data_IF_433162884447
#
_entry.id   IF_433162884447
#
_cell.length_a   1.000
_cell.length_b   1.000
_cell.length_c   1.000
_cell.angle_alpha   90.00
_cell.angle_beta   90.00
_cell.angle_gamma   90.00
#
_symmetry.space_group_name_H-M   'P 1'
#
loop_
_entity.id
_entity.type
_entity.pdbx_description
1 polymer ?
#
# COMPACT_ATOMS: atom_id res chain seq x y z
N UNK A 1 10.67 -10.39 5.04
CA UNK A 1 9.63 -11.50 4.50
C UNK A 1 8.48 -10.67 4.72
N UNK A 2 7.22 -11.56 3.95
CA UNK A 2 6.00 -10.80 4.23
C UNK A 2 5.23 -11.09 6.12
N UNK A 3 5.07 -9.73 6.57
CA UNK A 3 4.59 -10.02 7.96
C UNK A 3 3.08 -9.77 7.50
N UNK A 4 2.50 -9.03 6.88
CA UNK A 4 1.20 -8.72 6.84
C UNK A 4 0.77 -8.24 5.10
N UNK A 5 -0.89 -8.70 5.39
CA UNK A 5 -1.01 -8.32 3.65
C UNK A 5 -2.49 -6.95 4.11
N UNK A 6 -2.11 -6.18 3.47
CA UNK A 6 -2.98 -4.97 3.23
C UNK A 6 -3.98 -5.26 1.62
N UNK A 7 -5.46 -5.41 2.02
CA UNK A 7 -6.32 -5.52 1.11
C UNK A 7 -6.71 -4.21 0.49
N UNK A 8 -6.50 -4.07 -0.97
CA UNK A 8 -6.88 -2.91 -1.30
C UNK A 8 -5.92 -1.57 -1.04
N UNK A 9 -5.37 -0.56 -2.07
CA UNK A 9 -4.77 0.65 -1.80
C UNK A 9 -6.34 1.90 -1.81
N UNK A 10 -5.95 2.29 -0.86
CA UNK A 10 -7.08 4.08 -0.72
C UNK A 10 -8.57 3.85 -1.77
N UNK A 11 -9.08 2.25 -0.91
CA UNK A 11 -10.76 2.06 -1.71
C UNK A 11 -11.71 3.15 -1.40
N UNK A 12 -11.29 4.40 -0.35
CA UNK A 12 -12.60 5.69 -0.23
C UNK A 12 -12.51 6.56 -1.18
N UNK A 13 -11.20 6.28 -1.87
CA UNK A 13 -10.45 7.38 -3.56
C UNK A 13 -11.19 6.49 -4.63
N UNK A 14 -12.19 7.49 -5.58
CA UNK A 14 -12.19 7.04 -7.02
C UNK A 14 -10.69 6.55 -7.92
N UNK A 15 -9.95 7.27 -7.73
CA UNK A 15 -8.69 6.68 -7.90
C UNK A 15 -8.07 5.70 -7.74
N UNK A 16 -8.45 4.92 -6.86
CA UNK A 16 -8.71 3.10 -6.48
C UNK A 16 -9.64 2.29 -6.60
N UNK A 17 -10.88 2.55 -6.25
CA UNK A 17 -12.02 2.12 -6.78
C UNK A 17 -13.16 2.76 -6.85
N UNK A 18 -13.81 2.51 -7.84
CA UNK A 18 -15.34 3.29 -8.49
C UNK A 18 -15.88 2.91 -7.85
N UNK A 19 -16.50 4.76 -7.24
CA UNK A 19 -17.64 4.22 -6.41
C UNK A 19 -18.83 4.78 -7.72
N UNK A 20 -18.94 4.86 -8.66
CA UNK A 20 -19.93 4.69 -9.79
C UNK A 20 -20.23 3.53 -10.42
N UNK A 21 -19.20 2.57 -9.68
CA UNK A 21 -19.63 1.36 -10.14
C UNK A 21 -20.22 0.34 -9.22
N UNK A 22 -19.69 0.78 -7.87
CA UNK A 22 -19.95 0.40 -6.12
C UNK A 22 -19.95 1.22 -5.40
N UNK A 23 -21.29 2.21 -5.67
CA UNK A 23 -21.58 3.38 -4.68
C UNK A 23 -21.53 3.16 -2.88
N UNK A 24 -21.91 1.55 -2.85
CA UNK A 24 -21.77 1.64 -1.54
C UNK A 24 -21.08 0.94 -0.84
N UNK A 25 -19.85 0.18 -1.49
CA UNK A 25 -18.93 -0.36 -1.50
C UNK A 25 -19.10 -1.83 -0.93
N UNK A 26 -20.17 -2.34 -1.36
CA UNK A 26 -20.99 -3.51 -1.43
C UNK A 26 -19.98 -4.83 -2.28
N UNK A 27 -19.40 -4.53 -3.48
CA UNK A 27 -18.53 -5.61 -3.90
C UNK A 27 -17.17 -5.09 -3.55
N UNK A 28 -16.99 -4.33 -2.97
CA UNK A 28 -15.53 -4.13 -2.26
C UNK A 28 -15.47 -4.65 -1.15
N UNK A 29 -16.97 -4.70 -0.22
CA UNK A 29 -17.31 -5.65 1.20
C UNK A 29 -16.70 -7.10 0.71
N UNK A 30 -17.76 -7.46 -0.42
CA UNK A 30 -17.14 -8.88 -0.70
C UNK A 30 -15.77 -9.42 -0.76
N UNK A 31 -15.49 -8.77 -1.55
CA UNK A 31 -14.09 -9.10 -2.39
C UNK A 31 -13.31 -8.98 -0.89
N UNK A 32 -13.16 -8.07 0.03
CA UNK A 32 -12.06 -8.09 1.03
C UNK A 32 -12.63 -8.78 2.33
N UNK A 33 -13.80 -9.35 2.30
CA UNK A 33 -14.51 -10.50 3.29
C UNK A 33 -13.67 -11.96 2.77
N UNK A 34 -13.93 -12.14 1.07
CA UNK A 34 -13.43 -13.40 0.70
C UNK A 34 -11.90 -13.53 1.11
N UNK A 35 -11.05 -12.36 0.31
CA UNK A 35 -9.60 -12.21 0.32
C UNK A 35 -9.25 -12.39 1.76
N UNK A 36 -9.43 -11.80 3.05
CA UNK A 36 -9.21 -11.58 4.10
C UNK A 36 -9.14 -13.19 4.90
N UNK A 37 -10.24 -14.24 4.38
CA UNK A 37 -10.69 -15.15 4.71
C UNK A 37 -10.10 -16.59 4.02
N UNK A 38 -9.30 -16.21 2.83
CA UNK A 38 -8.69 -16.95 1.82
C UNK A 38 -7.12 -17.06 2.38
N UNK A 39 -7.03 -15.39 2.36
CA UNK A 39 -5.31 -15.60 3.79
C UNK A 39 -5.05 -15.69 4.93
N UNK A 40 -6.67 -16.04 5.27
CA UNK A 40 -6.31 -16.39 6.60
C UNK A 40 -6.09 -18.47 6.75
N UNK A 41 -6.68 -18.35 5.89
CA UNK A 41 -6.95 -19.95 5.58
C UNK A 41 -5.56 -20.94 5.11
N UNK A 42 -5.10 -20.45 4.23
CA UNK A 42 -3.33 -20.43 3.96
C UNK A 42 -2.53 -19.87 5.08
N UNK A 43 -2.57 -18.95 5.47
CA UNK A 43 -1.56 -18.96 6.81
C UNK A 43 -2.06 -17.60 7.48
N UNK A 44 -3.01 -18.08 8.92
CA UNK A 44 -3.40 -17.11 10.15
C UNK A 44 -2.48 -16.42 10.44
N UNK A 45 -0.63 -16.74 10.25
CA UNK A 45 0.04 -15.84 11.18
C UNK A 45 0.34 -14.49 10.15
N UNK A 46 0.04 -14.44 9.06
CA UNK A 46 0.21 -13.21 7.99
C UNK A 46 -0.99 -12.12 8.75
N UNK A 47 -0.65 -10.83 9.50
CA UNK A 47 -1.46 -9.88 9.62
C UNK A 47 -2.49 -9.55 8.74
N UNK A 48 -3.66 -9.65 8.30
CA UNK A 48 -4.67 -9.03 7.19
C UNK A 48 -5.01 -7.74 7.55
N UNK A 49 -4.64 -6.71 6.75
CA UNK A 49 -4.86 -5.21 7.14
C UNK A 49 -5.82 -4.33 6.14
N UNK A 50 -7.22 -4.17 6.75
CA UNK A 50 -8.00 -3.29 5.53
C UNK A 50 -7.08 -2.18 5.32
N UNK A 51 -7.72 -2.08 3.37
CA UNK A 51 -7.30 -0.93 2.74
C UNK A 51 -7.18 0.18 3.22
N UNK A 52 -5.61 0.77 3.38
CA UNK A 52 -5.18 1.96 3.46
C UNK A 52 -6.04 3.32 3.35
N UNK A 53 -7.21 3.52 4.15
CA UNK A 53 -8.15 4.69 3.65
C UNK A 53 -7.63 6.32 3.20
N UNK A 54 -7.82 6.90 2.56
CA UNK A 54 -7.43 8.20 2.15
C UNK A 54 -8.81 8.69 1.39
N UNK A 55 -9.32 9.98 1.99
CA UNK A 55 -9.06 10.52 3.09
C UNK A 55 -9.58 9.38 4.15
N UNK A 56 -9.08 9.69 5.21
CA UNK A 56 -9.27 8.88 7.10
C UNK A 56 -11.01 9.64 7.34
N UNK A 57 -11.63 8.61 7.64
CA UNK A 57 -13.08 8.79 7.23
C UNK A 57 -13.51 7.22 7.98
N UNK A 58 -14.17 8.11 9.56
CA UNK A 58 -15.06 7.11 10.28
C UNK A 58 -16.17 6.59 9.63
N UNK A 59 -16.95 7.35 8.94
CA UNK A 59 -18.38 6.74 8.46
C UNK A 59 -18.03 5.45 7.60
N UNK A 60 -17.17 5.60 6.88
CA UNK A 60 -16.27 4.22 5.77
C UNK A 60 -16.12 3.39 6.99
N UNK A 61 -15.27 3.64 7.90
CA UNK A 61 -14.94 2.23 8.67
C UNK A 61 -16.44 1.30 9.10
N UNK A 62 -17.55 2.10 9.79
CA UNK A 62 -18.90 2.39 10.16
C UNK A 62 -19.48 0.95 8.96
N UNK A 63 -19.32 1.79 7.89
CA UNK A 63 -19.94 1.01 6.86
C UNK A 63 -19.18 -0.25 6.48
N UNK A 64 -17.65 -0.32 6.67
CA UNK A 64 -17.47 -1.80 6.03
C UNK A 64 -17.27 -2.91 7.23
N UNK A 65 -17.77 -2.43 8.61
CA UNK A 65 -17.97 -3.23 9.98
C UNK A 65 -19.05 -3.87 9.79
N UNK A 66 -20.70 -2.86 9.34
CA UNK A 66 -21.66 -3.20 8.97
C UNK A 66 -21.50 -4.20 7.57
N UNK A 67 -21.27 -4.16 7.22
CA UNK A 67 -20.41 -5.60 6.09
C UNK A 67 -20.32 -6.55 6.34
N UNK A 68 -19.67 -6.75 7.23
CA UNK A 68 -18.61 -7.99 7.77
C UNK A 68 -16.93 -8.08 7.58
N UNK A 69 -16.30 -7.07 7.00
CA UNK A 69 -15.24 -6.52 6.70
C UNK A 69 -14.39 -6.68 7.81
N UNK A 70 -14.46 -6.05 8.95
CA UNK A 70 -13.78 -6.21 10.05
C UNK A 70 -13.58 -7.21 10.61
N UNK A 71 -14.39 -8.45 10.49
CA UNK A 71 -14.43 -9.70 10.78
C UNK A 71 -13.14 -10.67 10.09
N UNK A 72 -13.23 -10.41 8.66
CA UNK A 72 -11.94 -10.57 8.23
C UNK A 72 -10.77 -10.54 7.66
N UNK A 73 -10.16 -9.11 8.85
CA UNK A 73 -8.94 -8.51 9.38
C UNK A 73 -8.13 -8.06 10.38
N UNK A 74 -7.51 -7.58 10.43
CA UNK A 74 -7.32 -7.54 11.67
C UNK A 74 -6.37 -6.34 12.34
N UNK A 75 -6.55 -5.26 11.01
CA UNK A 75 -5.75 -4.17 11.49
C UNK A 75 -6.78 -3.58 10.38
N UNK A 76 -7.00 -1.99 10.74
CA UNK A 76 -7.43 -0.60 9.65
C UNK A 76 -5.98 0.41 9.47
N UNK A 77 -6.09 0.09 8.55
CA UNK A 77 -5.46 1.29 7.63
C UNK A 77 -5.39 2.36 7.22
N UNK A 78 -4.81 3.59 7.44
CA UNK A 78 -4.87 4.97 7.13
C UNK A 78 -3.77 5.76 6.64
N UNK A 79 -4.28 6.62 5.41
CA UNK A 79 -3.18 7.53 5.12
C UNK A 79 -3.60 8.68 4.70
N UNK A 80 -2.34 9.47 5.11
CA UNK A 80 -2.54 11.39 5.27
C UNK A 80 -1.37 11.79 4.58
N UNK A 81 -1.56 12.86 3.69
CA UNK A 81 -1.11 13.93 3.53
C UNK A 81 -1.09 15.47 3.59
N UNK A 82 -0.94 15.93 5.24
CA UNK A 82 -1.89 16.93 5.45
C UNK A 82 -0.76 18.33 4.07
N UNK A 83 0.30 18.17 4.14
CA UNK A 83 0.92 19.06 3.82
C UNK A 83 0.50 19.00 1.60
N UNK A 84 0.13 17.96 1.65
CA UNK A 84 -0.56 18.19 0.35
C UNK A 84 -1.47 17.76 -0.90
N UNK A 85 -2.09 16.91 0.03
CA UNK A 85 -3.24 16.82 -0.49
C UNK A 85 -4.66 17.09 0.20
N UNK A 86 -4.02 16.55 1.60
CA UNK A 86 -5.48 16.55 3.29
C UNK A 86 -5.76 17.75 3.54
N UNK A 87 -6.48 18.35 4.00
CA UNK A 87 -7.33 19.41 4.13
C UNK A 87 -7.52 19.24 5.81
N UNK A 88 -6.49 18.95 6.71
CA UNK A 88 -5.89 19.23 7.79
C UNK A 88 -4.55 19.70 8.40
N UNK A 89 -4.45 20.14 9.43
CA UNK A 89 -3.49 20.20 9.51
C UNK A 89 -2.29 19.05 10.29
N UNK A 90 -0.88 19.22 10.05
CA UNK A 90 -0.40 18.17 10.49
C UNK A 90 -0.15 17.81 11.77
N UNK A 91 -0.51 18.70 12.49
CA UNK A 91 -0.71 18.42 13.95
C UNK A 91 -1.67 17.80 14.25
N UNK A 92 -2.87 17.85 13.51
CA UNK A 92 -3.92 16.84 14.16
C UNK A 92 -3.90 15.29 13.50
N UNK A 93 -2.75 14.59 13.63
CA UNK A 93 -2.63 13.11 13.26
C UNK A 93 -2.94 12.66 14.53
N UNK A 94 -2.71 13.17 15.77
CA UNK A 94 -3.19 12.58 17.14
C UNK A 94 -4.62 12.02 16.64
N UNK A 95 -5.46 13.15 16.46
CA UNK A 95 -6.90 13.35 16.34
C UNK A 95 -7.62 12.53 15.22
N UNK A 96 -6.58 12.53 14.28
CA UNK A 96 -7.21 11.70 13.49
C UNK A 96 -7.03 10.28 13.52
N UNK A 97 -5.75 9.97 13.97
CA UNK A 97 -5.99 8.06 14.57
C UNK A 97 -7.29 7.64 15.96
N UNK A 98 -7.50 9.08 16.93
CA UNK A 98 -8.72 8.49 17.64
C UNK A 98 -10.38 8.69 17.26
N UNK A 99 -10.13 9.78 15.56
CA UNK A 99 -11.35 9.66 15.19
C UNK A 99 -11.59 7.90 14.75
N UNK A 100 -10.71 7.40 14.20
CA UNK A 100 -11.00 6.11 14.07
C UNK A 100 -10.80 4.78 15.22
N UNK A 101 -10.11 5.37 16.14
CA UNK A 101 -9.92 3.97 17.50
C UNK A 101 -11.83 4.84 17.93
N UNK A 102 -12.22 5.75 17.93
CA UNK A 102 -13.53 5.37 18.42
C UNK A 102 -14.49 5.38 18.29
N UNK A 103 -14.40 4.01 16.54
CA UNK A 103 -15.32 3.07 15.51
C UNK A 103 -15.15 2.39 15.69
N UNK A 104 -13.79 1.58 16.25
CA UNK A 104 -13.34 0.19 15.67
C UNK A 104 -12.47 -0.19 16.93
N UNK A 105 -12.14 -1.20 17.72
CA UNK A 105 -11.28 -1.77 18.63
C UNK A 105 -9.96 -2.38 17.76
N UNK A 106 -10.00 -2.06 16.61
CA UNK A 106 -9.13 -2.68 15.46
C UNK A 106 -7.50 -1.90 15.98
N UNK A 107 -6.40 -2.66 15.87
CA UNK A 107 -5.20 -2.04 15.52
C UNK A 107 -5.38 -0.66 14.50
N UNK A 108 -5.11 0.38 14.68
CA UNK A 108 -4.71 1.73 13.35
C UNK A 108 -3.16 1.68 13.28
N UNK A 109 -3.34 1.63 11.66
CA UNK A 109 -1.65 1.63 10.64
C UNK A 109 -1.55 2.82 10.21
N UNK A 110 -0.46 3.50 10.17
CA UNK A 110 -0.29 4.77 8.86
C UNK A 110 0.31 3.98 7.64
N UNK A 111 -0.08 3.60 7.11
CA UNK A 111 0.07 2.35 6.15
C UNK A 111 0.47 3.36 4.92
N UNK A 112 0.79 4.80 4.75
CA UNK A 112 0.79 5.79 4.03
C UNK A 112 1.08 7.22 4.32
N UNK A 113 2.19 7.82 4.80
CA UNK A 113 2.29 9.05 5.53
C UNK A 113 3.19 9.66 4.42
N UNK A 114 3.60 11.44 4.48
CA UNK A 114 4.60 12.20 3.44
C UNK A 114 4.44 13.45 3.29
N UNK A 115 5.63 13.98 2.97
CA UNK A 115 5.49 15.87 2.32
C UNK A 115 6.31 15.33 1.54
N UNK A 116 5.59 16.28 0.51
CA UNK A 116 6.22 16.49 -0.72
C UNK A 116 7.28 17.72 -1.08
N UNK A 117 8.20 17.61 -1.80
CA UNK A 117 9.60 19.16 -1.31
C UNK A 117 9.03 19.84 -2.62
N UNK A 118 8.08 19.60 -3.14
CA UNK A 118 7.76 20.40 -4.56
C UNK A 118 8.06 22.08 -4.29
N UNK A 119 7.66 22.47 -2.76
CA UNK A 119 7.96 23.87 -3.23
C UNK A 119 9.13 24.09 -2.56
N UNK A 120 9.51 22.97 -1.96
CA UNK A 120 11.28 23.19 -1.11
C UNK A 120 11.30 22.33 -0.38
N UNK A 121 12.76 21.87 -0.15
CA UNK A 121 13.17 20.61 0.36
C UNK A 121 13.45 20.62 2.12
N UNK A 122 13.50 21.99 2.41
CA UNK A 122 13.10 21.95 3.88
C UNK A 122 12.12 21.67 4.73
N UNK A 123 10.44 21.46 3.90
CA UNK A 123 9.65 21.69 4.01
C UNK A 123 9.19 19.71 4.50
N UNK A 124 10.18 19.23 3.63
CA UNK A 124 10.51 17.81 3.74
C UNK A 124 11.22 16.85 5.16
N UNK A 125 11.86 17.76 5.58
CA UNK A 125 12.60 18.03 6.60
C UNK A 125 11.97 17.96 7.92
N UNK A 126 11.26 18.84 7.45
CA UNK A 126 9.78 18.83 8.50
C UNK A 126 9.18 18.23 8.40
N UNK A 127 8.56 17.77 7.87
CA UNK A 127 7.35 16.61 7.15
C UNK A 127 7.62 15.55 8.18
N UNK A 128 9.38 14.63 8.10
CA UNK A 128 9.77 13.74 8.39
C UNK A 128 9.82 13.84 10.25
N UNK A 129 10.45 14.96 11.13
CA UNK A 129 10.91 15.23 12.16
C UNK A 129 9.31 15.41 13.08
N UNK A 130 8.08 16.12 12.18
CA UNK A 130 7.06 16.22 12.85
C UNK A 130 6.21 14.76 12.61
N UNK A 131 6.06 14.30 11.78
CA UNK A 131 5.46 12.94 11.36
C UNK A 131 6.55 12.09 12.55
N UNK A 132 7.26 11.37 12.51
CA UNK A 132 7.92 10.95 13.59
C UNK A 132 7.84 11.31 14.89
N UNK A 133 7.46 12.53 15.49
CA UNK A 133 7.23 12.99 16.60
C UNK A 133 5.80 12.51 17.03
N UNK A 134 4.91 12.62 16.41
CA UNK A 134 3.23 12.26 16.30
C UNK A 134 2.73 11.02 16.64
N UNK A 135 3.56 10.08 15.77
CA UNK A 135 3.37 8.87 15.39
C UNK A 135 3.90 7.78 15.90
N UNK A 136 5.25 8.02 16.39
CA UNK A 136 6.26 6.81 16.64
C UNK A 136 5.58 7.08 17.99
N UNK A 137 5.00 5.83 18.56
CA UNK A 137 4.97 5.07 19.65
C UNK A 137 3.49 5.34 20.04
N UNK A 138 2.50 6.06 18.97
CA UNK A 138 1.65 6.39 18.75
C UNK A 138 0.21 5.31 18.32
N UNK A 139 0.98 4.87 16.96
CA UNK A 139 0.55 3.49 16.12
C UNK A 139 1.56 2.56 16.02
N UNK A 140 1.23 1.16 15.75
CA UNK A 140 2.02 0.50 15.85
C UNK A 140 3.15 -0.19 14.11
N UNK A 141 2.53 0.47 13.41
CA UNK A 141 3.11 0.54 12.04
C UNK A 141 3.12 2.18 11.58
N UNK A 142 4.02 2.35 10.76
CA UNK A 142 4.00 3.70 10.10
C UNK A 142 5.08 3.73 8.89
N UNK A 143 4.12 4.28 7.84
CA UNK A 143 5.31 3.84 7.06
C UNK A 143 5.57 5.62 5.85
N UNK A 144 6.87 5.78 5.36
CA UNK A 144 6.82 6.89 4.96
C UNK A 144 6.78 6.96 3.46
N UNK A 145 5.95 7.87 2.58
CA UNK A 145 6.00 7.45 1.39
C UNK A 145 6.96 9.17 0.73
N UNK A 146 7.98 8.59 -0.04
CA UNK A 146 8.35 7.66 -0.67
C UNK A 146 10.18 7.10 -0.55
N UNK A 147 10.91 6.28 -0.94
CA UNK A 147 12.04 6.65 -1.31
C UNK A 147 12.78 7.27 -2.12
N UNK A 148 12.22 6.34 -3.69
CA UNK A 148 12.40 7.70 -4.77
C UNK A 148 11.48 8.84 -5.37
N UNK A 149 11.58 9.52 -5.68
CA UNK A 149 10.75 10.64 -6.64
C UNK A 149 10.36 9.58 -7.74
N UNK A 150 9.20 10.11 -8.09
CA UNK A 150 8.28 9.18 -9.32
C UNK A 150 8.84 9.88 -10.34
N UNK A 151 9.57 9.51 -11.32
CA UNK A 151 10.15 9.85 -12.98
C UNK A 151 8.90 11.01 -13.05
N UNK A 152 9.25 11.52 -13.93
CA UNK A 152 8.05 12.37 -14.42
C UNK A 152 7.54 11.78 -16.03
N UNK A 153 8.39 10.76 -16.22
CA UNK A 153 8.33 10.35 -17.75
C UNK A 153 7.85 9.04 -17.13
N UNK A 154 7.27 8.31 -16.29
CA UNK A 154 6.07 7.25 -15.84
C UNK A 154 4.97 7.56 -15.84
N UNK A 155 4.33 9.31 -15.34
CA UNK A 155 3.51 9.74 -15.24
C UNK A 155 2.57 9.01 -13.91
N UNK A 156 1.77 9.90 -13.22
CA UNK A 156 1.27 9.30 -12.03
C UNK A 156 0.10 8.32 -12.33
N UNK A 157 -0.10 7.33 -12.35
CA UNK A 157 -0.51 6.17 -12.95
C UNK A 157 -2.51 6.36 -11.96
N UNK A 158 -2.32 7.07 -11.36
CA UNK A 158 -3.93 7.28 -10.87
C UNK A 158 -4.75 8.56 -10.83
N UNK A 159 -3.82 9.21 -11.11
CA UNK A 159 -4.31 10.71 -11.28
C UNK A 159 -4.41 11.06 -12.45
N UNK A 160 -5.02 12.44 -12.60
CA UNK A 160 -6.02 13.27 -13.56
C UNK A 160 -5.32 15.02 -13.32
N UNK A 161 -4.25 15.42 -14.44
CA UNK A 161 -3.49 16.01 -14.88
C UNK A 161 -4.39 17.28 -14.53
N UNK A 162 -5.52 17.23 -15.68
CA UNK A 162 -6.09 18.42 -15.95
C UNK A 162 -7.27 19.23 -14.70
N UNK A 163 -7.60 17.94 -13.98
CA UNK A 163 -8.64 18.08 -12.69
C UNK A 163 -7.88 18.31 -11.11
N UNK A 164 -6.61 17.64 -11.42
CA UNK A 164 -6.04 18.03 -10.14
C UNK A 164 -5.04 19.56 -9.59
N UNK A 165 -5.09 20.06 -11.01
CA UNK A 165 -4.02 21.13 -11.09
C UNK A 165 -2.68 21.34 -10.63
N UNK A 166 -2.32 21.89 -9.78
CA UNK A 166 -1.03 21.81 -9.11
C UNK A 166 -0.59 20.76 -8.14
N UNK A 167 -1.83 20.32 -7.45
CA UNK A 167 -1.36 18.88 -6.80
C UNK A 167 -1.13 17.74 -7.35
N UNK A 168 -1.11 17.84 -8.88
CA UNK A 168 -0.88 16.67 -9.59
C UNK A 168 1.17 16.24 -9.72
N UNK A 169 1.78 18.07 -9.40
CA UNK A 169 3.16 17.98 -9.80
C UNK A 169 3.64 16.99 -8.32
N UNK A 170 2.80 17.53 -7.12
CA UNK A 170 3.91 16.90 -5.70
C UNK A 170 3.65 15.64 -6.05
N UNK A 171 2.83 14.83 -6.36
CA UNK A 171 3.15 13.36 -7.05
C UNK A 171 4.95 12.69 -7.79
N UNK A 172 5.35 13.94 -8.12
CA UNK A 172 6.72 13.63 -8.36
C UNK A 172 7.99 13.96 -7.36
N UNK A 173 8.13 14.25 -6.38
CA UNK A 173 9.13 15.16 -5.13
C UNK A 173 8.27 14.44 -3.89
N UNK A 174 8.03 13.52 -3.56
CA UNK A 174 7.42 12.43 -2.33
C UNK A 174 9.10 11.91 -1.65
N UNK A 175 10.01 11.85 -3.03
CA UNK A 175 11.08 10.52 -2.86
C UNK A 175 11.96 11.34 -1.75
N UNK A 176 12.52 10.89 -0.81
CA UNK A 176 13.73 11.20 -0.14
C UNK A 176 15.10 10.81 -1.03
N UNK A 177 14.76 10.31 -2.21
CA UNK A 177 15.57 10.60 -3.17
C UNK A 177 15.16 10.65 -4.77
N UNK A 178 15.97 11.92 -5.15
CA UNK A 178 15.69 12.57 -6.32
C UNK A 178 15.52 11.37 -7.82
N UNK A 179 14.99 11.51 -9.03
CA UNK A 179 15.00 10.47 -9.75
C UNK A 179 16.36 10.49 -10.61
N UNK A 180 16.95 11.29 -10.26
CA UNK A 180 18.44 11.30 -10.47
C UNK A 180 19.47 9.85 -9.67
N UNK A 181 18.69 9.98 -9.22
CA UNK A 181 19.62 8.95 -8.02
C UNK A 181 20.24 10.01 -6.40
N UNK A 182 20.22 11.50 -6.69
CA UNK A 182 20.52 12.25 -5.99
C UNK A 182 20.45 12.11 -4.33
N UNK A 183 20.61 11.98 -3.12
CA UNK A 183 20.01 12.38 -2.29
C UNK A 183 19.56 13.79 -1.76
N UNK A 184 17.87 13.76 -1.49
CA UNK A 184 17.97 15.32 -0.58
C UNK A 184 17.97 15.27 0.73
N UNK A 185 18.06 16.34 1.26
CA UNK A 185 18.09 16.81 3.19
C UNK A 185 17.48 15.74 3.75
N UNK A 186 16.04 15.77 3.29
CA UNK A 186 15.25 14.62 4.46
C UNK A 186 15.89 13.28 4.60
N UNK A 187 16.83 12.88 3.79
CA UNK A 187 17.09 11.45 3.57
C UNK A 187 17.75 10.96 5.04
N UNK A 188 18.93 12.26 5.37
CA UNK A 188 19.62 12.01 6.90
C UNK A 188 18.66 12.40 8.24
N UNK A 189 17.52 12.65 7.94
CA UNK A 189 16.17 13.02 9.06
C UNK A 189 15.65 11.61 9.21
N UNK A 190 15.13 11.14 8.02
CA UNK A 190 14.81 9.84 8.17
C UNK A 190 15.68 8.49 8.34
N UNK A 191 17.17 9.02 7.97
CA UNK A 191 17.59 7.43 8.79
C UNK A 191 17.72 7.29 10.25
N UNK A 192 17.76 8.34 10.99
CA UNK A 192 17.45 8.54 12.41
C UNK A 192 16.40 7.44 13.26
N UNK A 193 15.22 7.29 11.95
CA UNK A 193 13.82 6.86 12.58
C UNK A 193 13.48 5.61 12.01
N UNK A 194 14.30 5.57 10.33
CA UNK A 194 13.80 4.34 9.78
C UNK A 194 13.63 2.88 10.45
N UNK A 195 14.62 2.75 11.39
CA UNK A 195 14.21 1.33 12.38
C UNK A 195 12.36 1.34 12.93
N UNK A 196 12.14 2.63 12.86
CA UNK A 196 10.60 2.41 13.82
C UNK A 196 9.77 3.08 12.91
N UNK A 197 9.87 3.91 12.17
CA UNK A 197 9.07 4.21 10.53
C UNK A 197 9.67 3.70 9.64
N UNK A 198 8.81 2.83 9.20
CA UNK A 198 9.17 2.18 7.75
C UNK A 198 9.15 2.90 6.44
N UNK A 199 9.08 2.38 5.17
CA UNK A 199 9.20 2.74 3.85
C UNK A 199 7.78 2.38 3.27
N UNK A 200 7.32 3.30 2.52
CA UNK A 200 6.32 2.56 1.67
C UNK A 200 7.14 3.39 0.14
N UNK A 201 7.26 1.68 -0.56
CA UNK A 201 8.13 2.11 -2.04
C UNK A 201 7.31 1.32 -3.30
N UNK A 202 6.63 1.71 -3.67
CA UNK A 202 6.22 1.18 -4.90
C UNK A 202 6.88 0.65 -5.48
N UNK A 203 7.31 -0.63 -6.51
CA UNK A 203 8.04 -0.69 -7.21
C UNK A 203 6.76 -1.30 -8.42
N UNK A 204 7.03 -0.62 -10.01
CA UNK A 204 6.24 -0.59 -11.12
C UNK A 204 7.05 -2.01 -11.27
N UNK A 205 6.14 -2.79 -12.39
CA UNK A 205 6.38 -4.06 -12.85
C UNK A 205 7.74 -3.93 -13.62
N UNK A 206 8.83 -5.02 -13.68
CA UNK A 206 10.26 -4.66 -13.84
C UNK A 206 10.82 -3.29 -13.55
N UNK A 207 10.60 -2.43 -12.29
CA UNK A 207 11.50 -1.31 -11.97
C UNK A 207 13.05 -1.58 -12.09
N UNK A 208 13.47 -0.68 -12.56
CA UNK A 208 14.96 -1.02 -12.59
C UNK A 208 15.65 -0.48 -11.43
N UNK A 209 15.33 0.19 -10.74
CA UNK A 209 15.49 0.52 -9.29
C UNK A 209 15.50 -0.58 -7.86
N UNK A 210 15.09 -1.51 -8.47
CA UNK A 210 14.95 -2.39 -7.28
C UNK A 210 15.85 -3.13 -6.39
N UNK A 211 17.33 -3.38 -7.43
CA UNK A 211 18.38 -3.51 -6.51
C UNK A 211 18.75 -1.88 -5.63
N UNK A 212 19.21 -1.27 -6.24
CA UNK A 212 19.63 0.18 -5.34
C UNK A 212 18.49 0.55 -4.06
N UNK A 213 17.29 0.18 -4.50
CA UNK A 213 16.49 0.73 -3.61
C UNK A 213 16.55 -0.59 -2.26
N UNK A 214 16.99 -1.49 -3.19
CA UNK A 214 17.10 -2.57 -0.95
C UNK A 214 18.26 -1.75 -0.75
N UNK A 215 19.60 -1.93 -1.26
CA UNK A 215 20.92 -1.31 -0.94
C UNK A 215 20.62 0.08 -0.40
N UNK A 216 19.66 1.11 -0.48
CA UNK A 216 19.61 2.25 0.04
C UNK A 216 18.62 2.03 1.81
N UNK A 217 17.62 1.49 1.74
CA UNK A 217 16.84 0.83 2.60
C UNK A 217 18.00 0.09 3.31
N UNK A 218 18.80 -0.98 3.16
CA UNK A 218 19.57 -1.53 3.88
C UNK A 218 20.54 -0.65 4.71
N UNK A 219 20.93 0.48 3.95
CA UNK A 219 22.20 1.45 4.67
C UNK A 219 21.19 2.48 5.49
N UNK A 220 19.92 2.78 4.97
CA UNK A 220 19.27 3.53 6.21
C UNK A 220 18.63 2.91 7.80
N UNK A 221 18.93 1.82 7.58
CA UNK A 221 18.45 0.60 8.60
C UNK A 221 16.77 0.33 8.43
N UNK A 222 16.45 0.70 7.73
CA UNK A 222 14.90 0.37 6.98
C UNK A 222 14.75 -1.11 7.91
N UNK A 223 13.75 -1.60 8.44
CA UNK A 223 13.29 -2.80 8.82
C UNK A 223 11.69 -2.79 8.14
N UNK A 224 10.75 -1.77 8.38
CA UNK A 224 9.59 -2.35 7.88
C UNK A 224 9.52 -1.62 6.58
N UNK A 225 8.71 -2.87 5.08
CA UNK A 225 8.76 -2.16 4.28
C UNK A 225 7.37 -2.07 3.70
N UNK A 226 6.66 -1.60 3.22
CA UNK A 226 5.35 -1.69 2.38
C UNK A 226 5.54 -1.70 0.78
N UNK A 227 5.45 -2.46 0.16
CA UNK A 227 4.87 -2.17 -1.13
C UNK A 227 3.50 -3.21 -1.70
N UNK A 228 3.47 -3.70 -2.66
CA UNK A 228 2.69 -4.45 -3.61
C UNK A 228 3.19 -5.16 -5.08
N UNK A 229 2.06 -6.32 -4.94
CA UNK A 229 1.87 -7.37 -5.79
C UNK A 229 0.42 -6.56 -6.14
N UNK A 230 0.37 -6.51 -8.09
CA UNK A 230 -0.48 -6.42 -8.75
C UNK A 230 -1.06 -7.76 -9.29
N UNK A 231 -2.49 -7.63 -8.52
CA UNK A 231 -3.35 -8.89 -9.85
C UNK A 231 -3.60 -8.43 -11.48
N UNK A 232 -3.49 -7.39 -11.46
CA UNK A 232 -3.68 -6.82 -13.16
C UNK A 232 -2.21 -7.29 -13.50
N UNK A 233 -1.49 -6.87 -12.96
CA UNK A 233 0.32 -7.62 -13.34
C UNK A 233 0.77 -8.56 -13.39
N UNK A 234 -0.36 -9.63 -12.92
CA UNK A 234 -0.21 -10.76 -12.63
C UNK A 234 -0.73 -11.44 -14.41
N UNK A 235 -1.19 -10.88 -15.12
CA UNK A 235 -1.76 -10.86 -16.25
C UNK A 235 -0.67 -10.45 -17.53
N UNK A 236 0.84 -10.07 -16.90
CA UNK A 236 1.60 -9.51 -18.00
C UNK A 236 2.42 -10.97 -17.95
N UNK A 237 3.11 -10.82 -19.31
CA UNK A 237 4.31 -12.28 -19.68
C UNK A 237 5.18 -11.61 -18.84
N UNK A 238 5.93 -13.30 -18.09
CA UNK A 238 6.98 -13.24 -17.09
C UNK A 238 6.33 -12.63 -15.39
N UNK A 239 4.88 -12.33 -15.61
CA UNK A 239 4.48 -12.10 -14.02
C UNK A 239 5.11 -12.57 -12.60
N UNK A 240 4.91 -13.97 -13.12
CA UNK A 240 5.68 -14.73 -11.20
C UNK A 240 7.17 -14.30 -11.24
N UNK A 241 7.88 -14.46 -12.32
CA UNK A 241 9.36 -14.87 -12.29
C UNK A 241 9.63 -12.70 -11.94
N UNK A 242 8.91 -11.96 -12.10
CA UNK A 242 9.18 -10.25 -11.32
C UNK A 242 8.86 -10.72 -10.03
N UNK A 243 7.83 -11.65 -9.62
CA UNK A 243 7.32 -11.14 -8.74
C UNK A 243 8.12 -12.25 -7.40
N UNK A 244 8.99 -12.74 -8.12
CA UNK A 244 9.62 -13.92 -7.23
C UNK A 244 10.77 -13.09 -7.55
N UNK A 245 11.34 -12.59 -8.00
CA UNK A 245 12.71 -11.84 -7.90
C UNK A 245 12.04 -10.46 -6.92
N UNK A 246 11.23 -9.81 -7.02
CA UNK A 246 10.97 -8.96 -6.11
C UNK A 246 10.90 -9.26 -4.53
N UNK A 247 10.33 -10.52 -4.46
CA UNK A 247 9.81 -10.69 -2.46
C UNK A 247 11.38 -11.62 -2.35
N UNK A 248 12.72 -12.00 -3.58
CA UNK A 248 13.45 -12.19 -3.03
C UNK A 248 14.58 -11.40 -2.48
N UNK A 249 14.58 -10.03 -3.15
CA UNK A 249 15.40 -8.95 -3.00
C UNK A 249 15.04 -8.45 -1.85
N UNK A 250 13.73 -8.75 -1.10
CA UNK A 250 13.04 -8.24 -0.16
C UNK A 250 13.03 -8.95 1.26
N UNK A 251 13.46 -10.02 1.04
CA UNK A 251 13.21 -10.85 2.14
C UNK A 251 14.09 -10.91 3.65
N UNK A 252 15.19 -9.76 3.86
CA UNK A 252 15.19 -8.88 4.57
C UNK A 252 14.77 -7.93 5.40
N UNK A 253 13.55 -7.97 4.99
CA UNK A 253 12.84 -6.53 6.03
C UNK A 253 11.09 -7.48 6.57
N UNK A 254 10.81 -6.83 6.88
CA UNK A 254 8.62 -6.96 7.53
C UNK A 254 8.52 -6.48 6.32
N UNK A 255 7.64 -7.22 5.18
CA UNK A 255 7.31 -6.40 4.51
C UNK A 255 5.52 -6.86 4.46
N UNK A 256 4.62 -5.67 4.22
CA UNK A 256 3.49 -5.60 4.46
C UNK A 256 3.39 -5.19 2.81
N UNK A 257 2.84 -6.47 2.78
CA UNK A 257 2.50 -6.70 0.79
C UNK A 257 0.86 -5.93 0.59
N UNK A 258 0.90 -5.31 -0.41
CA UNK A 258 -0.31 -4.14 -0.12
C UNK A 258 -1.16 -5.59 -1.97
N UNK A 259 -2.02 -5.70 -1.92
CA UNK A 259 -2.62 -6.35 -3.11
C UNK A 259 -3.66 -5.47 -3.45
N UNK A 260 -3.59 -5.05 -5.03
CA UNK A 260 -4.45 -4.11 -5.86
C UNK A 260 -4.33 -4.82 -7.40
N UNK A 261 -4.48 -4.59 -8.23
CA UNK A 261 -6.07 -3.67 -8.40
C UNK A 261 -6.10 -4.42 -9.72
N UNK A 262 -7.56 -4.21 -9.72
CA UNK A 262 -8.66 -5.23 -11.06
C UNK A 262 -7.98 -5.31 -12.31
N UNK A 263 -7.53 -6.61 -12.77
CA UNK A 263 -7.30 -6.54 -14.38
C UNK A 263 -7.67 -5.80 -15.51
N UNK A 264 -8.13 -5.63 -16.00
CA UNK A 264 -8.96 -4.66 -17.33
C UNK A 264 -10.15 -5.53 -17.70
N UNK A 265 -9.52 -6.92 -17.49
CA UNK A 265 -10.72 -7.60 -18.62
C UNK A 265 -11.73 -8.67 -17.53
N UNK A 266 -11.42 -8.17 -16.17
CA UNK A 266 -12.02 -8.62 -15.11
C UNK A 266 -13.17 -7.87 -14.35
N UNK A 267 -13.77 -6.24 -14.63
CA UNK A 267 -14.17 -5.37 -14.37
C UNK A 267 -15.00 -4.91 -15.33
N UNK A 268 -15.94 -4.36 -15.33
CA UNK A 268 -17.27 -3.33 -15.85
C UNK A 268 -16.28 -2.21 -16.34
N UNK A 269 -15.84 -1.87 -15.71
CA UNK A 269 -14.60 -0.51 -16.10
C UNK A 269 -13.62 -0.69 -17.15
N UNK A 270 -13.51 -1.49 -17.32
CA UNK A 270 -11.92 -1.96 -18.01
C UNK A 270 -11.03 -1.24 -17.69
N UNK A 271 -10.63 -1.13 -16.25
CA UNK A 271 -10.05 0.05 -15.39
C UNK A 271 -9.85 -0.71 -14.48
N UNK A 272 -8.19 -0.22 -13.90
CA UNK A 272 -7.72 -0.92 -12.24
C UNK A 272 -8.92 -0.16 -11.11
N UNK A 273 -9.02 0.66 -11.36
CA UNK A 273 -10.20 1.26 -10.37
C UNK A 273 -11.09 0.54 -10.09
N UNK A 274 -11.83 -0.47 -11.52
CA UNK A 274 -12.96 -1.31 -11.34
C UNK A 274 -13.46 -2.58 -10.52
N UNK A 275 -14.34 -2.49 -9.87
CA UNK A 275 -14.49 -3.45 -8.75
C UNK A 275 -14.83 -5.16 -9.97
N UNK A 276 -14.48 -5.75 -9.12
CA UNK A 276 -14.17 -7.57 -9.98
C UNK A 276 -15.97 -7.78 -10.47
N UNK A 277 -15.51 -8.60 -11.45
CA UNK A 277 -17.17 -9.00 -11.69
C UNK A 277 -17.01 -10.30 -11.10
N UNK A 278 -15.92 -10.82 -10.67
CA UNK A 278 -15.88 -12.38 -9.51
C UNK A 278 -14.93 -11.77 -8.08
N UNK A 279 -15.90 -11.62 -6.90
CA UNK A 279 -14.93 -10.93 -6.08
C UNK A 279 -14.01 -12.06 -5.47
N UNK A 280 -14.22 -13.15 -5.83
CA UNK A 280 -13.66 -14.62 -5.66
C UNK A 280 -12.10 -14.75 -6.61
N UNK A 281 -12.43 -14.38 -7.67
CA UNK A 281 -10.83 -14.50 -8.40
C UNK A 281 -9.87 -13.51 -7.59
N UNK A 282 -9.93 -12.20 -7.44
CA UNK A 282 -9.05 -11.86 -5.99
C UNK A 282 -8.69 -12.10 -5.20
N UNK A 283 -9.73 -12.66 -4.49
CA UNK A 283 -9.22 -13.80 -2.95
C UNK A 283 -8.36 -14.85 -3.54
N UNK A 284 -8.52 -15.66 -4.08
CA UNK A 284 -7.90 -16.64 -4.98
C UNK A 284 -6.44 -15.87 -5.39
N UNK A 285 -5.95 -14.97 -5.74
CA UNK A 285 -4.78 -14.39 -6.29
C UNK A 285 -4.24 -14.02 -4.94
N UNK A 286 -4.84 -13.44 -3.80
CA UNK A 286 -4.54 -12.83 -2.70
C UNK A 286 -3.97 -14.40 -1.82
N UNK A 287 -4.84 -15.74 -1.68
CA UNK A 287 -4.51 -16.52 -1.37
C UNK A 287 -3.18 -17.31 -1.84
N UNK A 288 -3.30 -17.07 -3.37
CA UNK A 288 -2.27 -17.94 -4.32
C UNK A 288 -0.98 -17.28 -4.02
N UNK A 289 -0.57 -15.75 -4.00
CA UNK A 289 0.71 -15.17 -3.27
C UNK A 289 1.11 -15.42 -2.20
N UNK A 290 0.26 -15.44 -1.36
CA UNK A 290 0.64 -15.38 0.18
C UNK A 290 1.07 -17.11 0.53
N UNK A 291 0.32 -18.24 -0.44
CA UNK A 291 0.94 -19.48 -0.76
C UNK A 291 2.11 -19.61 -0.67
N UNK A 292 2.80 -18.75 -1.94
CA UNK A 292 3.94 -18.71 -2.48
C UNK A 292 5.40 -17.70 -1.83
N UNK A 293 4.43 -16.77 -0.91
CA UNK A 293 5.66 -16.31 -0.68
C UNK A 293 6.05 -15.92 1.17
N UNK A 294 4.50 -16.91 1.76
CA UNK A 294 4.34 -16.35 3.11
C UNK A 294 3.95 -17.66 3.73
N UNK A 295 4.16 -18.74 3.05
CA UNK A 295 3.05 -20.16 3.06
C UNK A 295 3.23 -20.71 4.91
N UNK A 296 2.22 -21.27 5.54
CA UNK A 296 2.27 -21.73 6.79
C UNK A 296 3.30 -22.59 7.00
N UNK A 297 3.84 -22.26 8.50
CA UNK A 297 4.91 -23.19 8.92
C UNK A 297 6.34 -23.49 8.18
N UNK A 298 6.56 -22.35 7.22
CA UNK A 298 7.84 -22.86 6.32
C UNK A 298 8.64 -21.84 6.16
N UNK A 299 10.26 -22.30 7.03
CA UNK A 299 11.23 -22.02 6.36
C UNK A 299 11.29 -21.94 4.84
N UNK A 300 12.36 -21.28 4.26
CA UNK A 300 11.97 -21.30 2.58
C UNK A 300 12.13 -22.72 2.02
N UNK A 301 11.22 -23.02 1.80
CA UNK A 301 11.08 -24.01 0.48
C UNK A 301 10.84 -23.38 -0.73
N UNK A 302 11.36 -24.09 -1.75
CA UNK A 302 11.77 -23.68 -2.94
C UNK A 302 10.02 -23.71 -3.80
N UNK A 303 9.45 -22.66 -4.37
CA UNK A 303 8.12 -22.77 -4.79
C UNK A 303 7.78 -23.83 -5.80
N UNK A 304 6.94 -24.53 -5.96
CA UNK A 304 6.43 -25.43 -6.47
C UNK A 304 6.18 -24.38 -8.09
N UNK A 305 5.81 -25.36 -8.80
CA UNK A 305 5.04 -24.57 -10.52
C UNK A 305 4.04 -24.28 -10.53
N UNK A 306 3.43 -23.14 -10.49
CA UNK A 306 1.76 -23.03 -10.91
C UNK A 306 0.93 -23.96 -11.18
N UNK A 307 -0.56 -24.35 -11.03
CA UNK A 307 -1.25 -24.94 -11.71
C UNK A 307 -1.82 -23.79 -12.49
N UNK A 308 -2.15 -24.14 -13.86
CA UNK A 308 -2.42 -23.42 -14.88
C UNK A 308 -3.95 -22.85 -14.74
N UNK A 309 -3.90 -21.42 -14.43
CA UNK A 309 -5.48 -20.66 -14.53
C UNK A 309 -6.07 -20.88 -15.64
N UNK A 310 -6.94 -21.92 -15.90
CA UNK A 310 -7.72 -22.49 -16.94
C UNK A 310 -8.90 -21.28 -17.30
N UNK A 311 -8.45 -20.08 -18.72
CA UNK A 311 -9.04 -19.45 -19.12
C UNK A 311 -10.29 -20.02 -19.50
N UNK A 312 -11.26 -20.21 -18.88
CA UNK A 312 -12.77 -20.37 -19.89
C UNK A 312 -12.94 -19.21 -20.80
N UNK A 313 -13.22 -19.51 -21.91
CA UNK A 313 -13.41 -19.05 -23.00
C UNK A 313 -14.85 -18.73 -22.82
#
# INVERSE_FOLDING_TARGET
>A
MIEAAMLWNEPNNKSHWDPELDPEWAIFADTMVRAGNAIHAINPAVTRVLGGMSPIDPAWVQRMEARGVLDAVDAVAVHGFPLDWNLWPIHAWPEKIAEIEAVTDKPIWVTEVGVGSFGAEEVQVFGINKTAELLIGRVPRIFWYSLYDLPQSWGATTRHREAEGSSYYRHFYMGLIREDGTPKPALDDYAKVASEMGLMQWFHYEDPRLDEAVAWMKRLGTKKLRTGLSWADSFRPNALDWFDRQMEALADFDVTVTFCFTPEHLGPGKHHTSPPYEPQQFADFCAWMIDRYAPAGGSKAAAEPAPALEVRA
#
